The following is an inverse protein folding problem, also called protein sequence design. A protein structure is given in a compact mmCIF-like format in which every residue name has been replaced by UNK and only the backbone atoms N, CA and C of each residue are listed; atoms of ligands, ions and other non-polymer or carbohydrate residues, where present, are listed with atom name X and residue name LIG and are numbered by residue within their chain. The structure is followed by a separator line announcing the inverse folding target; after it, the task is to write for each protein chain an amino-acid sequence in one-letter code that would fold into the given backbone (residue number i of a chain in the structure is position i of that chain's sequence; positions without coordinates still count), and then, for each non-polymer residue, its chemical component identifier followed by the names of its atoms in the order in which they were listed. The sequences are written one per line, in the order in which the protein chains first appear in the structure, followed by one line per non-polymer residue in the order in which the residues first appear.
data_IF_015566274380
#
_entry.id   IF_015566274380
#
_cell.length_a   1.000
_cell.length_b   1.000
_cell.length_c   1.000
_cell.angle_alpha   90.00
_cell.angle_beta   90.00
_cell.angle_gamma   90.00
#
_symmetry.space_group_name_H-M   'P 1'
#
loop_
_entity.id
_entity.type
_entity.pdbx_description
1 polymer ?
#
# COMPACT_ATOMS: atom_id res chain seq x y z
N UNK A 1 21.69 17.37 -16.76
CA UNK A 1 21.19 16.47 -17.61
C UNK A 1 20.97 15.14 -16.64
N UNK A 2 21.04 15.34 -15.45
CA UNK A 2 20.12 13.54 -14.64
C UNK A 2 19.25 14.64 -14.14
N UNK A 3 18.47 15.29 -14.21
CA UNK A 3 16.99 15.86 -13.39
C UNK A 3 16.05 15.15 -14.17
N UNK A 4 16.47 14.29 -15.13
CA UNK A 4 15.06 13.32 -15.72
C UNK A 4 15.64 11.95 -15.71
N UNK A 5 15.90 11.75 -15.06
CA UNK A 5 16.15 9.97 -13.86
C UNK A 5 15.40 9.75 -12.83
N UNK A 6 14.60 10.08 -12.53
CA UNK A 6 13.58 9.58 -11.37
C UNK A 6 14.27 8.78 -10.40
N UNK A 7 14.84 7.76 -11.41
CA UNK A 7 15.00 6.41 -10.87
C UNK A 7 16.45 5.80 -10.99
N UNK A 8 17.48 6.50 -10.44
CA UNK A 8 19.09 6.22 -10.87
C UNK A 8 19.38 4.75 -9.82
N UNK A 9 18.55 4.64 -8.69
CA UNK A 9 17.73 3.87 -7.68
C UNK A 9 17.09 3.46 -7.17
N UNK A 10 16.59 2.22 -6.61
CA UNK A 10 15.21 2.09 -6.50
C UNK A 10 15.58 1.09 -5.17
N UNK A 11 15.13 1.72 -3.62
CA UNK A 11 15.33 0.57 -2.45
C UNK A 11 13.58 0.03 -2.17
N UNK A 12 13.89 -1.25 -1.71
CA UNK A 12 12.27 -1.44 -0.63
C UNK A 12 12.56 -1.50 0.46
N UNK A 13 11.98 -1.16 1.90
CA UNK A 13 11.82 -1.10 2.82
C UNK A 13 10.53 -1.52 3.37
N UNK A 14 10.67 -3.42 4.12
CA UNK A 14 9.38 -4.15 4.48
C UNK A 14 9.51 -4.30 5.53
N UNK A 15 8.31 -3.97 6.10
CA UNK A 15 7.56 -3.90 7.62
C UNK A 15 6.91 -5.15 7.60
N UNK A 16 7.18 -5.42 9.03
CA UNK A 16 6.36 -6.61 9.79
C UNK A 16 5.28 -5.76 10.26
N UNK A 17 5.34 -4.51 10.98
CA UNK A 17 3.92 -3.73 11.55
C UNK A 17 3.23 -2.68 10.63
N UNK A 18 2.90 -2.58 10.74
CA UNK A 18 1.83 -1.08 9.88
C UNK A 18 2.72 0.41 10.64
N UNK A 19 2.45 0.40 11.12
CA UNK A 19 2.97 1.23 12.41
C UNK A 19 4.38 2.08 12.42
N UNK A 20 5.24 0.96 11.76
CA UNK A 20 6.75 0.92 11.74
C UNK A 20 6.97 2.07 10.62
N UNK A 21 6.10 2.41 9.67
CA UNK A 21 6.23 3.14 8.38
C UNK A 21 6.42 4.48 9.26
N UNK A 22 6.07 5.20 10.29
CA UNK A 22 6.06 6.54 11.07
C UNK A 22 7.60 6.75 11.08
N UNK A 23 7.86 5.24 12.19
CA UNK A 23 9.20 5.44 12.39
C UNK A 23 10.21 5.09 11.30
N UNK A 24 9.90 4.78 9.95
CA UNK A 24 11.31 4.72 8.99
C UNK A 24 10.71 6.40 8.76
N UNK A 25 9.87 7.04 8.34
CA UNK A 25 9.53 8.20 7.68
C UNK A 25 10.53 9.27 8.66
N UNK A 26 10.16 8.47 9.81
CA UNK A 26 11.28 9.68 10.87
C UNK A 26 12.68 9.79 10.57
N UNK A 27 13.69 8.39 10.44
CA UNK A 27 14.57 8.02 9.97
C UNK A 27 15.17 8.90 8.83
N UNK A 28 14.25 8.56 7.90
CA UNK A 28 14.45 9.19 6.37
C UNK A 28 14.37 10.50 6.66
N UNK A 29 13.41 11.34 7.17
CA UNK A 29 13.71 12.70 7.37
C UNK A 29 15.23 12.92 7.87
N UNK A 30 15.32 12.31 9.26
CA UNK A 30 16.24 12.82 9.36
C UNK A 30 17.64 12.72 8.88
N UNK A 31 17.64 11.73 8.16
CA UNK A 31 18.61 11.75 7.25
C UNK A 31 19.48 12.00 5.78
N UNK A 32 18.07 11.89 5.05
CA UNK A 32 17.89 12.64 3.78
C UNK A 32 17.18 14.14 4.16
N UNK A 33 17.29 14.68 2.85
CA UNK A 33 16.18 15.79 1.99
C UNK A 33 15.15 14.68 1.02
N UNK A 34 13.78 14.99 1.96
CA UNK A 34 12.65 14.75 1.35
C UNK A 34 12.32 15.34 0.34
N UNK A 35 12.46 14.67 -1.15
CA UNK A 35 11.87 15.82 -2.20
C UNK A 35 10.56 15.70 -2.51
N UNK A 36 10.18 14.20 -2.20
CA UNK A 36 8.59 13.93 -2.89
C UNK A 36 8.33 12.51 -1.97
N UNK A 37 6.73 12.98 -0.79
CA UNK A 37 6.27 11.43 -0.39
C UNK A 37 4.89 11.50 -1.99
N UNK A 38 5.04 10.10 -1.89
CA UNK A 38 3.54 9.59 -2.77
C UNK A 38 3.32 8.30 -2.19
N UNK A 39 2.02 8.34 -1.95
CA UNK A 39 1.01 7.38 -1.62
C UNK A 39 0.92 6.74 -3.43
N UNK A 40 1.66 5.73 -3.28
CA UNK A 40 1.29 4.87 -3.99
C UNK A 40 -0.07 3.99 -4.11
N UNK A 41 -1.12 3.81 -4.82
CA UNK A 41 -2.01 3.12 -4.27
C UNK A 41 -3.73 3.46 -4.62
N UNK A 42 -4.54 2.19 -5.60
CA UNK A 42 -5.32 2.87 -6.27
C UNK A 42 -7.05 3.19 -5.76
N UNK A 43 -6.41 3.80 -4.34
CA UNK A 43 -7.83 3.40 -3.64
C UNK A 43 -7.45 5.05 -3.15
N UNK A 44 -8.71 5.79 -3.46
CA UNK A 44 -9.04 6.81 -2.63
C UNK A 44 -9.19 6.74 -0.95
N UNK A 45 -8.86 7.45 -0.24
CA UNK A 45 -8.71 7.38 1.47
C UNK A 45 -10.02 5.91 1.71
N UNK A 46 -9.52 5.28 2.93
CA UNK A 46 -11.04 4.47 3.06
C UNK A 46 -11.65 5.71 3.83
N UNK A 47 -12.77 5.76 2.94
CA UNK A 47 -13.83 6.61 3.23
C UNK A 47 -14.72 5.71 4.19
N UNK A 48 -14.78 6.08 5.69
CA UNK A 48 -15.01 5.93 6.89
C UNK A 48 -16.86 5.60 6.52
N UNK A 49 -17.05 6.67 5.61
CA UNK A 49 -18.30 7.08 4.47
C UNK A 49 -18.76 5.77 3.77
N UNK A 50 -17.79 5.79 2.97
CA UNK A 50 -18.17 4.59 1.65
C UNK A 50 -18.17 3.64 3.02
N UNK A 51 -17.53 3.20 3.83
CA UNK A 51 -17.67 1.66 4.31
C UNK A 51 -19.09 1.64 5.38
N UNK A 52 -19.67 2.91 6.23
CA UNK A 52 -21.10 2.94 6.57
C UNK A 52 -21.64 2.79 5.78
N UNK A 53 -22.02 3.83 4.84
CA UNK A 53 -23.05 3.71 3.27
C UNK A 53 -22.81 1.67 2.45
N UNK A 54 -21.91 1.44 2.48
CA UNK A 54 -21.88 -0.14 2.38
C UNK A 54 -22.34 -1.85 3.33
N UNK A 55 -22.24 -1.05 4.60
CA UNK A 55 -22.89 -1.06 5.57
C UNK A 55 -24.53 -1.17 5.99
N UNK A 56 -24.91 0.34 5.36
CA UNK A 56 -26.78 0.30 5.86
C UNK A 56 -26.58 -0.30 4.55
N UNK A 57 -26.60 -0.36 3.34
CA UNK A 57 -26.81 -1.05 2.26
C UNK A 57 -26.71 -2.69 2.25
N UNK A 58 -25.70 -3.27 3.28
CA UNK A 58 -25.92 -4.35 3.64
C UNK A 58 -27.19 -4.81 4.24
N UNK A 59 -27.53 -3.88 5.24
CA UNK A 59 -28.66 -3.77 7.12
C UNK A 59 -30.06 -3.89 5.52
N UNK A 60 -29.80 -3.22 4.57
CA UNK A 60 -31.37 -3.25 3.73
C UNK A 60 -31.08 -4.06 3.33
N UNK A 61 -29.91 -4.40 2.44
CA UNK A 61 -29.80 -5.70 1.82
C UNK A 61 -30.65 -7.11 2.62
N UNK A 62 -30.19 -7.38 3.37
CA UNK A 62 -31.08 -8.14 4.77
C UNK A 62 -31.99 -8.21 5.03
N UNK A 63 -32.14 -7.06 5.35
CA UNK A 63 -34.40 -6.52 5.00
C UNK A 63 -34.64 -7.10 3.47
N UNK A 64 -34.45 -6.78 2.63
CA UNK A 64 -35.13 -7.25 1.07
C UNK A 64 -34.64 -9.28 0.57
N UNK A 65 -33.96 -9.39 1.42
CA UNK A 65 -33.86 -10.93 1.05
C UNK A 65 -35.07 -12.04 1.49
N UNK A 66 -35.88 -10.77 2.61
CA UNK A 66 -36.45 -11.77 2.93
C UNK A 66 -37.60 -11.98 2.43
N UNK A 67 -37.77 -11.49 0.69
CA UNK A 67 -39.30 -11.01 0.07
C UNK A 67 -38.94 -11.40 -1.51
N UNK A 68 -37.77 -11.77 -1.90
CA UNK A 68 -37.65 -11.85 -3.36
C UNK A 68 -36.80 -12.87 -3.68
N UNK A 69 -37.21 -14.58 -3.79
CA UNK A 69 -36.25 -15.15 -4.84
C UNK A 69 -36.52 -15.07 -6.07
N UNK A 70 -35.96 -14.76 -6.83
CA UNK A 70 -35.36 -15.28 -8.50
C UNK A 70 -34.70 -13.81 -9.24
N UNK A 71 -33.96 -14.26 -9.42
CA UNK A 71 -32.14 -13.84 -10.30
C UNK A 71 -32.62 -13.19 -10.93
N UNK A 72 -33.13 -11.77 -11.58
CA UNK A 72 -32.05 -10.98 -12.50
C UNK A 72 -31.64 -9.63 -12.06
N UNK A 73 -30.42 -9.22 -12.95
CA UNK A 73 -29.86 -8.14 -12.11
C UNK A 73 -28.05 -8.75 -12.45
N UNK A 74 -27.90 -9.89 -13.15
CA UNK A 74 -26.16 -9.36 -13.45
C UNK A 74 -25.17 -8.06 -13.81
N UNK A 75 -25.79 -7.23 -12.90
CA UNK A 75 -24.88 -5.76 -13.39
C UNK A 75 -25.04 -4.99 -12.17
N UNK A 76 -24.77 -5.08 -10.94
CA UNK A 76 -24.43 -4.43 -9.95
C UNK A 76 -23.12 -3.74 -9.46
N UNK A 77 -22.37 -3.58 -10.26
CA UNK A 77 -20.92 -2.51 -9.86
C UNK A 77 -20.26 -3.33 -8.52
N UNK A 78 -19.51 -4.63 -8.87
CA UNK A 78 -18.67 -4.75 -8.05
C UNK A 78 -17.53 -3.77 -8.06
N UNK A 79 -17.67 -3.23 -6.52
CA UNK A 79 -16.89 -1.96 -6.33
C UNK A 79 -15.66 -2.90 -4.92
N UNK A 80 -14.64 -3.25 -5.98
CA UNK A 80 -13.37 -3.80 -5.53
C UNK A 80 -13.03 -2.87 -3.97
N UNK A 81 -12.66 -3.62 -2.76
CA UNK A 81 -12.10 -2.72 -1.95
C UNK A 81 -10.90 -2.49 -2.27
N UNK A 82 -10.56 -1.20 -2.81
CA UNK A 82 -9.41 -0.69 -3.56
C UNK A 82 -8.32 0.19 -1.94
N UNK A 83 -7.67 -0.75 -1.91
CA UNK A 83 -6.80 -0.85 -0.45
C UNK A 83 -5.05 -0.60 -0.59
N UNK A 84 -5.06 -0.74 -1.73
CA UNK A 84 -3.11 -0.98 -2.06
C UNK A 84 -2.50 0.54 -1.38
N UNK A 85 -1.62 0.19 -0.33
CA UNK A 85 -0.68 1.72 -0.17
C UNK A 85 0.61 1.00 0.22
N UNK A 86 0.98 1.72 -0.99
CA UNK A 86 2.94 1.57 -1.12
C UNK A 86 3.30 3.55 -0.22
N UNK A 87 3.83 3.29 0.51
CA UNK A 87 4.58 4.72 0.67
C UNK A 87 6.25 5.03 -0.23
N UNK A 88 6.03 5.84 -1.05
CA UNK A 88 7.05 5.80 -1.81
C UNK A 88 7.51 7.47 -1.47
N UNK A 89 9.43 7.30 -1.10
CA UNK A 89 10.02 8.53 -1.04
C UNK A 89 11.07 8.61 -1.75
N UNK A 90 11.14 9.90 -2.18
CA UNK A 90 11.78 10.04 -3.28
C UNK A 90 12.73 11.28 -2.69
N UNK A 91 13.74 10.57 -2.53
CA UNK A 91 15.03 11.43 -1.53
C UNK A 91 16.04 11.89 -2.10
N UNK A 92 16.82 12.50 -1.46
CA UNK A 92 18.37 13.10 -1.83
C UNK A 92 19.22 13.18 -0.81
N UNK A 93 20.58 12.99 -0.92
CA UNK A 93 21.75 13.01 0.05
C UNK A 93 21.50 14.80 0.76
N UNK A 94 21.71 14.46 1.77
CA UNK A 94 22.50 16.45 2.25
C UNK A 94 23.81 16.80 2.08
N UNK A 95 23.95 17.82 1.80
CA UNK A 95 25.01 18.48 1.37
C UNK A 95 25.78 18.71 1.95
N UNK A 96 25.70 18.31 3.62
CA UNK A 96 27.01 17.98 4.43
C UNK A 96 27.38 16.65 4.05
N UNK A 97 27.05 15.53 3.70
CA UNK A 97 27.05 14.11 4.21
C UNK A 97 27.49 13.49 2.68
N UNK A 98 27.96 14.81 1.48
CA UNK A 98 28.51 14.25 0.67
C UNK A 98 30.02 15.44 0.45
N UNK A 99 31.08 14.11 0.01
CA UNK A 99 32.50 14.76 0.38
C UNK A 99 32.87 15.59 -0.58
N UNK A 100 33.45 17.06 0.19
CA UNK A 100 34.25 17.89 -0.40
C UNK A 100 35.18 17.19 -0.84
N UNK A 101 35.20 17.12 -2.58
CA UNK A 101 35.99 16.82 -3.56
C UNK A 101 35.74 16.14 -4.54
N UNK A 102 34.74 15.04 -4.31
CA UNK A 102 33.63 14.56 -5.56
C UNK A 102 33.30 15.64 -6.21
N UNK A 103 33.77 15.44 -7.83
CA UNK A 103 33.29 16.67 -9.20
C UNK A 103 32.22 15.93 -9.40
N UNK A 104 31.49 15.12 -8.65
CA UNK A 104 30.89 13.49 -8.98
C UNK A 104 28.87 14.58 -8.95
N UNK A 105 27.83 14.02 -9.75
CA UNK A 105 26.78 14.10 -10.02
C UNK A 105 25.81 13.83 -8.59
N UNK A 106 26.55 13.50 -7.15
CA UNK A 106 25.76 12.86 -6.48
C UNK A 106 24.73 14.26 -5.72
N UNK A 107 25.04 15.61 -5.96
CA UNK A 107 24.17 16.91 -5.44
C UNK A 107 22.65 16.04 -6.20
N UNK A 108 22.33 16.20 -7.02
CA UNK A 108 21.44 16.06 -7.98
C UNK A 108 20.49 14.56 -8.05
N UNK A 109 21.54 13.95 -7.53
CA UNK A 109 21.27 12.37 -7.34
C UNK A 109 19.49 12.03 -6.52
N UNK A 110 18.67 11.35 -7.22
CA UNK A 110 17.47 11.44 -6.32
C UNK A 110 17.46 9.66 -6.39
N UNK A 111 16.97 8.90 -5.17
CA UNK A 111 16.56 7.80 -4.87
C UNK A 111 15.00 7.59 -4.64
N UNK A 112 14.75 6.23 -5.00
CA UNK A 112 13.36 6.33 -4.46
C UNK A 112 13.25 5.22 -3.74
N UNK A 113 12.77 5.15 -2.41
CA UNK A 113 12.70 4.52 -1.65
C UNK A 113 11.32 4.28 -1.12
N UNK A 114 10.87 3.00 -1.50
CA UNK A 114 9.40 2.50 -1.22
C UNK A 114 9.31 1.63 0.26
N UNK A 115 8.15 2.23 0.95
CA UNK A 115 8.17 1.25 2.25
C UNK A 115 6.79 0.97 2.31
N UNK A 116 6.91 -0.80 2.44
CA UNK A 116 5.82 -1.45 2.37
C UNK A 116 5.27 -2.01 3.15
N UNK A 117 4.39 -3.03 3.84
CA UNK A 117 4.42 -4.50 4.71
C UNK A 117 4.71 -5.63 3.87
N UNK A 118 5.12 -6.64 4.73
CA UNK A 118 5.43 -7.57 4.09
C UNK A 118 4.06 -8.10 3.36
N UNK A 119 3.21 -8.24 3.72
CA UNK A 119 1.82 -8.76 3.06
C UNK A 119 1.56 -8.26 1.86
N UNK A 120 1.82 -6.73 2.28
CA UNK A 120 0.79 -5.66 0.91
C UNK A 120 2.19 -6.35 -0.34
N UNK A 121 3.85 -6.13 0.11
CA UNK A 121 4.47 -6.43 -0.57
C UNK A 121 4.86 -7.95 -1.63
N UNK A 122 3.95 -8.94 -0.85
CA UNK A 122 3.83 -10.22 -1.79
C UNK A 122 2.66 -10.01 -2.30
N UNK A 123 1.45 -9.56 -2.06
CA UNK A 123 0.34 -9.37 -2.67
C UNK A 123 0.59 -8.50 -4.22
N UNK A 124 1.34 -7.31 -3.93
CA UNK A 124 1.41 -6.39 -5.16
C UNK A 124 2.46 -6.98 -6.18
N UNK A 125 3.73 -7.79 -5.69
CA UNK A 125 4.52 -8.38 -6.77
C UNK A 125 3.42 -9.50 -7.71
N UNK A 126 2.75 -10.11 -7.27
CA UNK A 126 1.51 -11.11 -7.59
C UNK A 126 0.77 -9.98 -8.81
N UNK A 127 0.10 -9.37 -8.07
CA UNK A 127 -0.81 -8.33 -8.73
C UNK A 127 -0.35 -7.50 -10.13
N UNK A 128 1.32 -7.46 -10.01
CA UNK A 128 1.96 -6.72 -10.98
C UNK A 128 2.20 -7.97 -11.77
N UNK A 129 2.53 -8.66 -11.27
CA UNK A 129 3.16 -10.35 -12.62
C UNK A 129 1.52 -10.46 -13.22
N UNK A 130 0.24 -10.92 -12.64
CA UNK A 130 -0.72 -11.28 -13.39
C UNK A 130 -0.93 -9.72 -14.20
N UNK A 131 -0.96 -8.30 -13.86
CA UNK A 131 -2.12 -7.81 -14.77
C UNK A 131 -0.86 -7.15 -15.43
N UNK A 132 0.59 -6.81 -15.35
CA UNK A 132 1.44 -6.13 -16.37
C UNK A 132 1.66 -6.81 -17.36
N UNK A 133 2.79 -8.19 -16.98
CA UNK A 133 3.24 -9.36 -17.87
C UNK A 133 2.80 -9.50 -19.12
N UNK A 134 0.96 -10.36 -19.10
CA UNK A 134 -0.11 -10.78 -20.13
C UNK A 134 0.17 -9.22 -21.16
N UNK A 135 0.28 -8.10 -20.69
CA UNK A 135 -0.13 -7.08 -21.96
C UNK A 135 1.29 -7.16 -22.38
N UNK A 136 2.47 -6.99 -22.11
CA UNK A 136 3.61 -7.68 -22.61
C UNK A 136 3.97 -8.19 -23.78
N UNK A 137 3.70 -9.55 -23.33
CA UNK A 137 3.98 -10.42 -23.90
C UNK A 137 2.95 -11.21 -24.88
N UNK A 138 1.83 -10.35 -25.59
CA UNK A 138 0.62 -10.72 -26.53
C UNK A 138 -0.37 -12.21 -25.92
N UNK A 139 -0.28 -12.31 -24.80
CA UNK A 139 -0.91 -13.26 -23.84
C UNK A 139 -2.05 -12.76 -23.80
N UNK A 140 -3.09 -13.89 -23.37
CA UNK A 140 -4.83 -13.93 -23.46
C UNK A 140 -4.47 -13.22 -22.03
N UNK A 141 -5.07 -11.82 -21.74
CA UNK A 141 -4.95 -11.02 -20.32
C UNK A 141 -5.80 -11.70 -19.35
N UNK A 142 -5.62 -11.27 -18.26
CA UNK A 142 -6.16 -11.78 -16.97
C UNK A 142 -7.64 -12.18 -17.27
N UNK A 143 -8.07 -13.05 -16.96
CA UNK A 143 -9.34 -13.73 -16.99
C UNK A 143 -10.53 -13.01 -15.83
N UNK A 144 -11.56 -12.68 -15.69
CA UNK A 144 -12.22 -12.00 -14.91
C UNK A 144 -12.46 -13.07 -13.65
N UNK A 145 -12.43 -14.33 -13.61
CA UNK A 145 -12.11 -14.70 -12.42
C UNK A 145 -10.51 -14.76 -11.89
N UNK A 146 -9.81 -14.63 -12.64
CA UNK A 146 -8.39 -14.48 -11.88
C UNK A 146 -8.22 -13.19 -10.99
N UNK A 147 -9.18 -12.42 -12.02
CA UNK A 147 -9.43 -10.80 -11.55
C UNK A 147 -10.10 -11.07 -9.73
N UNK A 148 -11.05 -11.49 -9.88
CA UNK A 148 -11.97 -11.63 -8.70
C UNK A 148 -11.40 -12.39 -7.38
N UNK A 149 -10.32 -13.59 -7.80
CA UNK A 149 -9.27 -14.30 -7.29
C UNK A 149 -8.26 -13.06 -6.09
N UNK A 150 -7.85 -12.46 -7.05
CA UNK A 150 -7.06 -11.96 -6.79
C UNK A 150 -7.48 -10.40 -5.83
N UNK A 151 -8.55 -10.10 -6.44
CA UNK A 151 -9.57 -8.72 -5.28
C UNK A 151 -10.11 -9.69 -4.14
N UNK A 152 -9.93 -10.74 -3.74
CA UNK A 152 -10.54 -11.59 -2.66
C UNK A 152 -8.98 -11.91 -1.70
N UNK A 153 -7.58 -12.27 -2.47
CA UNK A 153 -6.48 -11.90 -2.49
C UNK A 153 -6.18 -10.66 -1.31
N UNK A 154 -6.16 -9.63 -1.91
CA UNK A 154 -6.62 -8.43 -1.60
C UNK A 154 -7.01 -8.17 -0.50
N UNK A 155 -8.32 -8.42 -0.59
CA UNK A 155 -9.32 -8.19 0.97
C UNK A 155 -8.91 -9.35 2.43
N UNK A 156 -8.21 -10.40 2.23
CA UNK A 156 -7.70 -10.77 2.88
C UNK A 156 -6.65 -9.94 3.64
N UNK A 157 -5.30 -9.57 2.74
CA UNK A 157 -4.36 -8.86 3.28
C UNK A 157 -4.49 -7.65 3.94
N UNK A 158 -5.84 -6.66 2.88
CA UNK A 158 -6.18 -5.78 4.34
C UNK A 158 -6.34 -5.97 5.49
N UNK A 159 -7.69 -7.27 5.58
CA UNK A 159 -7.77 -7.89 7.16
C UNK A 159 -6.92 -8.25 7.73
N UNK A 160 -5.80 -8.77 7.19
CA UNK A 160 -4.36 -8.88 7.81
C UNK A 160 -3.57 -7.47 8.85
N UNK A 161 -3.34 -6.93 7.12
CA UNK A 161 -3.26 -5.75 7.93
C UNK A 161 -3.30 -4.65 9.19
N UNK A 162 -4.96 -4.47 9.35
CA UNK A 162 -5.61 -4.36 10.30
C UNK A 162 -5.20 -5.02 11.69
N UNK A 163 -5.37 -6.61 11.88
CA UNK A 163 -5.06 -6.91 12.67
C UNK A 163 -4.13 -6.84 13.09
N UNK A 164 -2.75 -6.66 12.15
CA UNK A 164 -1.56 -6.39 12.70
C UNK A 164 -1.76 -5.40 13.50
N UNK A 165 -2.26 -4.20 13.11
CA UNK A 165 -2.47 -2.89 13.71
C UNK A 165 -2.72 -2.66 14.68
N UNK A 166 -4.08 -3.79 15.15
CA UNK A 166 -4.56 -3.89 16.06
C UNK A 166 -3.51 -4.73 17.19
N UNK A 167 -3.20 -5.05 17.18
CA UNK A 167 -1.82 -6.38 17.85
C UNK A 167 -0.92 -4.81 18.04
N UNK A 168 -0.05 -4.11 17.22
CA UNK A 168 0.84 -3.23 17.69
C UNK A 168 0.29 -2.49 18.75
N UNK A 169 -0.78 -1.93 19.01
CA UNK A 169 -1.35 -1.25 19.30
C UNK A 169 -2.20 -1.41 20.84
N UNK A 170 -1.86 -3.20 21.20
CA UNK A 170 -2.59 -4.32 22.18
C UNK A 170 -1.11 -4.15 22.38
N UNK A 171 -0.29 -4.41 22.03
CA UNK A 171 1.36 -4.74 22.90
C UNK A 171 1.89 -3.38 23.01
N UNK A 172 1.68 -2.55 22.72
CA UNK A 172 2.35 -1.09 23.04
C UNK A 172 1.51 -0.88 24.40
N UNK A 173 -0.03 -0.69 24.46
CA UNK A 173 -0.78 -1.00 26.13
C UNK A 173 -0.32 -1.43 26.87
N UNK A 174 0.01 -2.75 26.64
CA UNK A 174 0.86 -3.82 27.86
C UNK A 174 2.13 -3.17 27.88
N UNK A 175 2.93 -2.83 27.38
CA UNK A 175 4.65 -2.89 27.61
C UNK A 175 4.20 -1.41 28.58
N UNK A 176 3.18 -0.08 28.06
CA UNK A 176 3.18 0.83 28.89
C UNK A 176 2.41 0.27 30.64
N UNK A 177 1.61 -0.67 30.29
CA UNK A 177 1.23 -1.13 32.05
C UNK A 177 1.91 -2.15 33.15
N UNK A 178 3.52 -2.41 32.69
CA UNK A 178 4.07 -2.85 32.93
C UNK A 178 5.44 -1.81 33.26
N UNK A 179 5.40 -1.05 34.40
CA UNK A 179 6.69 -0.45 34.89
C UNK A 179 7.89 -1.49 35.21
N UNK A 180 8.79 -1.22 35.10
CA UNK A 180 9.83 -1.85 35.51
C UNK A 180 9.93 -2.42 36.86
N UNK A 181 9.80 -3.46 37.33
CA UNK A 181 10.35 -3.39 38.68
C UNK A 181 11.97 -3.12 39.14
#
# INVERSE_FOLDING_TARGET
MFAALHDFGGMRILLYFPGDLEKVAKILNKHFVMVRRVEKGNGSRINLQALKDRLALVEDLRQKEQVATSQKDANRASQTPKGYRSTHFVVKLRDHDIERGSECSWKDLVVEIQVETLMMHAWSEVEHGMVYKPTASGSRGVSIDEKHILDSINSIVLAGEAALRQLEVSTTKRSVKSPKL
#
